data_IF_795802382964
#
_entry.id   IF_795802382964
#
_cell.length_a   1.000
_cell.length_b   1.000
_cell.length_c   1.000
_cell.angle_alpha   90.00
_cell.angle_beta   90.00
_cell.angle_gamma   90.00
#
_symmetry.space_group_name_H-M   'P 1'
#
loop_
_entity.id
_entity.type
_entity.pdbx_description
1 polymer ?
#
# COMPACT_ATOMS: atom_id res chain seq x y z
N UNK A 1 -19.36 -12.14 -36.34
CA UNK A 1 -17.83 -11.51 -36.81
C UNK A 1 -16.45 -11.69 -35.82
N UNK A 2 -15.10 -12.29 -36.55
CA UNK A 2 -14.28 -12.55 -35.61
C UNK A 2 -13.87 -11.17 -34.81
N UNK A 3 -13.69 -11.58 -33.11
CA UNK A 3 -13.83 -10.39 -32.07
C UNK A 3 -12.84 -10.34 -31.73
N UNK A 4 -11.44 -11.65 -31.51
CA UNK A 4 -10.04 -11.54 -31.24
C UNK A 4 -9.39 -13.04 -31.95
N UNK A 5 -8.14 -13.09 -32.31
CA UNK A 5 -7.24 -14.21 -32.67
C UNK A 5 -5.58 -13.96 -32.09
N UNK A 6 -5.21 -14.98 -31.40
CA UNK A 6 -3.83 -14.87 -31.01
C UNK A 6 -3.16 -16.05 -30.53
N UNK A 7 -1.98 -16.37 -31.85
CA UNK A 7 -1.34 -17.79 -31.58
C UNK A 7 -0.67 -17.55 -30.61
N UNK A 8 -0.26 -18.95 -30.16
CA UNK A 8 0.75 -19.47 -28.79
C UNK A 8 1.15 -20.71 -29.34
N UNK A 9 2.73 -20.66 -28.74
CA UNK A 9 3.21 -22.09 -28.59
C UNK A 9 2.74 -22.90 -27.89
N UNK A 10 2.21 -24.13 -27.89
CA UNK A 10 1.73 -25.05 -26.75
C UNK A 10 3.46 -25.64 -26.35
N UNK A 11 3.41 -25.51 -24.88
CA UNK A 11 4.73 -25.73 -24.04
C UNK A 11 3.98 -26.35 -22.70
N UNK A 12 4.23 -27.81 -22.86
CA UNK A 12 3.77 -28.60 -21.76
C UNK A 12 2.66 -29.35 -21.89
N UNK A 13 1.97 -30.21 -20.56
CA UNK A 13 0.54 -30.43 -20.47
C UNK A 13 -0.23 -29.62 -20.10
N UNK A 14 0.05 -28.47 -19.54
CA UNK A 14 -1.24 -27.42 -18.87
C UNK A 14 -0.40 -25.78 -18.98
N UNK A 15 -1.11 -25.37 -20.08
CA UNK A 15 -0.41 -23.91 -20.18
C UNK A 15 -1.68 -22.68 -20.17
N UNK A 16 -1.22 -21.72 -19.50
CA UNK A 16 -2.20 -20.51 -19.20
C UNK A 16 -2.29 -19.30 -20.15
N UNK A 17 -3.21 -19.42 -20.60
CA UNK A 17 -3.17 -17.90 -21.59
C UNK A 17 -3.87 -17.19 -21.14
N UNK A 18 -3.47 -15.96 -20.98
CA UNK A 18 -3.84 -14.54 -20.86
C UNK A 18 -4.69 -13.77 -22.02
N UNK A 19 -5.60 -13.44 -22.39
CA UNK A 19 -5.86 -13.02 -23.41
C UNK A 19 -6.96 -11.59 -23.19
N UNK A 20 -6.04 -10.31 -23.70
CA UNK A 20 -6.50 -9.21 -23.36
C UNK A 20 -8.38 -9.45 -23.67
N UNK A 21 -9.09 -8.88 -22.74
CA UNK A 21 -10.25 -8.81 -22.90
C UNK A 21 -11.39 -7.02 -23.06
N UNK A 22 -11.50 -6.72 -24.24
CA UNK A 22 -11.96 -5.54 -24.55
C UNK A 22 -13.05 -5.91 -24.92
N UNK A 23 -13.62 -7.16 -24.36
CA UNK A 23 -15.23 -7.24 -25.39
C UNK A 23 -16.42 -6.35 -24.87
N UNK A 24 -17.32 -6.28 -25.72
CA UNK A 24 -18.85 -5.50 -25.25
C UNK A 24 -19.51 -6.36 -24.95
N UNK A 25 -20.56 -5.86 -23.85
CA UNK A 25 -21.19 -7.09 -23.61
C UNK A 25 -22.20 -8.25 -24.45
N UNK A 26 -21.72 -9.60 -24.23
CA UNK A 26 -22.88 -10.57 -25.22
C UNK A 26 -22.06 -11.98 -25.00
N UNK A 27 -22.74 -12.39 -25.73
CA UNK A 27 -22.78 -13.95 -25.76
C UNK A 27 -21.30 -13.92 -27.17
N UNK A 28 -20.40 -14.89 -26.75
CA UNK A 28 -19.03 -14.99 -27.59
C UNK A 28 -18.78 -17.02 -27.76
N UNK A 29 -18.34 -17.39 -28.93
CA UNK A 29 -18.03 -18.45 -29.22
C UNK A 29 -16.26 -18.16 -28.87
N UNK A 30 -15.62 -18.89 -27.65
CA UNK A 30 -14.58 -19.25 -28.15
C UNK A 30 -13.59 -20.91 -28.68
N UNK A 31 -12.59 -20.56 -29.68
CA UNK A 31 -12.54 -21.54 -30.40
C UNK A 31 -10.92 -22.14 -30.40
N UNK A 32 -10.96 -23.01 -30.02
CA UNK A 32 -9.39 -23.13 -29.72
C UNK A 32 -9.10 -23.94 -30.81
N UNK A 33 -7.90 -23.78 -31.74
CA UNK A 33 -7.45 -24.67 -32.66
C UNK A 33 -5.91 -24.95 -32.07
N UNK A 34 -5.49 -26.43 -32.50
CA UNK A 34 -4.53 -27.11 -32.37
C UNK A 34 -3.77 -27.39 -33.42
N UNK A 35 -2.79 -27.08 -33.96
CA UNK A 35 -1.96 -27.69 -35.02
C UNK A 35 -0.51 -28.23 -34.22
N UNK A 36 -0.37 -29.21 -35.58
CA UNK A 36 1.34 -29.49 -35.11
C UNK A 36 1.89 -29.31 -36.48
N UNK A 37 3.08 -28.67 -36.55
CA UNK A 37 3.74 -28.79 -37.94
C UNK A 37 4.18 -29.62 -38.91
N UNK A 38 4.36 -30.89 -38.14
CA UNK A 38 4.50 -32.14 -38.60
C UNK A 38 3.00 -33.27 -38.95
N UNK A 39 2.28 -32.55 -39.11
CA UNK A 39 0.94 -33.56 -38.79
C UNK A 39 -0.40 -32.76 -39.72
N UNK A 40 -1.19 -33.07 -40.48
CA UNK A 40 -2.30 -32.48 -41.14
C UNK A 40 -3.04 -32.97 -39.99
N UNK A 41 -4.02 -32.04 -40.06
CA UNK A 41 -5.11 -32.11 -39.32
C UNK A 41 -5.39 -30.89 -38.30
N UNK A 42 -6.31 -30.45 -37.50
CA UNK A 42 -6.20 -29.51 -36.79
C UNK A 42 -7.61 -30.34 -35.79
N UNK A 43 -7.04 -30.09 -34.19
CA UNK A 43 -7.84 -30.11 -33.21
C UNK A 43 -8.65 -28.85 -32.71
N UNK A 44 -10.22 -29.06 -33.16
CA UNK A 44 -10.65 -27.73 -32.53
C UNK A 44 -11.63 -28.31 -31.09
N UNK A 45 -11.66 -27.56 -30.31
CA UNK A 45 -12.46 -27.24 -29.41
C UNK A 45 -12.98 -25.79 -29.22
N UNK A 46 -14.46 -26.02 -28.37
CA UNK A 46 -15.42 -24.88 -28.73
C UNK A 46 -15.89 -24.53 -27.11
N UNK A 47 -16.04 -23.22 -26.93
CA UNK A 47 -16.46 -22.97 -25.64
C UNK A 47 -17.36 -21.73 -26.16
N UNK A 48 -18.05 -21.61 -25.06
CA UNK A 48 -18.76 -20.86 -25.02
C UNK A 48 -18.49 -19.65 -23.42
N UNK A 49 -18.35 -18.00 -23.59
CA UNK A 49 -18.12 -16.83 -23.35
C UNK A 49 -18.94 -15.76 -22.71
N UNK A 50 -19.83 -15.95 -21.90
CA UNK A 50 -21.06 -14.70 -21.37
C UNK A 50 -20.30 -13.76 -20.60
N UNK A 51 -20.51 -12.56 -21.59
CA UNK A 51 -20.20 -11.80 -20.92
C UNK A 51 -21.41 -10.64 -20.53
N UNK A 52 -21.90 -10.57 -19.25
CA UNK A 52 -23.45 -9.80 -19.22
C UNK A 52 -23.45 -8.29 -18.90
N UNK A 53 -24.54 -7.80 -19.34
CA UNK A 53 -24.80 -6.15 -18.94
C UNK A 53 -23.90 -5.93 -17.56
N UNK A 54 -23.24 -4.81 -17.64
CA UNK A 54 -22.80 -4.81 -16.36
C UNK A 54 -22.87 -2.70 -16.12
N UNK A 55 -24.06 -2.82 -15.66
CA UNK A 55 -24.45 -1.33 -15.89
C UNK A 55 -23.86 -0.48 -14.76
N UNK A 56 -22.64 -0.95 -13.63
CA UNK A 56 -22.21 -0.63 -13.04
C UNK A 56 -20.53 -0.21 -13.57
N UNK A 57 -20.46 -0.49 -14.64
CA UNK A 57 -19.06 -0.33 -15.71
C UNK A 57 -19.07 0.77 -16.22
N UNK A 58 -18.10 1.55 -15.38
CA UNK A 58 -18.01 3.30 -16.23
C UNK A 58 -19.28 4.06 -15.45
N UNK A 59 -19.81 3.32 -14.91
CA UNK A 59 -20.60 5.24 -14.16
C UNK A 59 -20.11 5.48 -12.97
N UNK A 60 -20.27 6.69 -12.26
CA UNK A 60 -19.45 7.31 -11.57
C UNK A 60 -20.57 8.09 -10.12
N UNK A 61 -21.63 7.11 -9.90
CA UNK A 61 -22.03 7.46 -8.83
C UNK A 61 -21.51 7.40 -7.46
N UNK A 62 -21.23 8.02 -6.71
CA UNK A 62 -20.36 8.45 -5.62
C UNK A 62 -19.10 8.78 -5.69
N UNK A 63 -18.42 9.47 -6.96
CA UNK A 63 -17.45 9.89 -6.81
C UNK A 63 -17.57 11.68 -7.17
N UNK A 64 -17.50 11.91 -6.32
CA UNK A 64 -17.69 13.48 -5.51
C UNK A 64 -16.47 13.75 -5.42
N UNK A 65 -15.82 15.49 -5.52
CA UNK A 65 -15.05 15.92 -4.75
C UNK A 65 -16.03 16.61 -3.18
N UNK A 66 -17.23 16.86 -2.88
CA UNK A 66 -17.87 17.51 -1.74
C UNK A 66 -17.60 16.62 -0.32
N UNK A 67 -17.47 17.19 0.35
CA UNK A 67 -16.81 16.18 1.60
C UNK A 67 -18.54 15.94 2.09
N UNK A 68 -18.88 14.90 2.37
CA UNK A 68 -19.72 14.02 2.74
C UNK A 68 -20.11 14.08 4.15
N UNK A 69 -20.87 14.68 4.81
CA UNK A 69 -21.54 14.94 6.17
C UNK A 69 -21.11 13.20 6.77
N UNK A 70 -21.09 13.61 7.94
CA UNK A 70 -20.45 14.17 9.23
C UNK A 70 -19.36 15.00 8.77
N UNK A 71 -18.49 15.04 8.12
CA UNK A 71 -17.15 15.46 7.79
C UNK A 71 -17.35 16.87 7.60
N UNK A 72 -16.03 17.08 8.31
CA UNK A 72 -15.29 18.34 8.02
C UNK A 72 -15.06 18.81 6.79
N UNK A 73 -14.35 19.86 5.98
CA UNK A 73 -13.60 20.24 4.90
C UNK A 73 -11.87 20.13 5.80
N UNK A 74 -11.21 20.26 4.83
CA UNK A 74 -9.49 19.78 5.48
C UNK A 74 -9.72 21.58 5.98
N UNK A 75 -8.45 21.45 6.74
CA UNK A 75 -8.46 23.17 7.37
C UNK A 75 -6.71 22.98 7.26
N UNK A 76 -6.40 23.86 6.43
CA UNK A 76 -4.73 24.33 6.37
C UNK A 76 -4.25 25.27 6.82
N UNK A 77 -3.73 25.13 8.54
CA UNK A 77 -3.06 25.84 9.02
C UNK A 77 -1.23 26.70 9.44
N UNK A 78 -0.88 26.18 7.98
CA UNK A 78 0.31 26.39 7.71
C UNK A 78 1.37 25.42 8.28
N UNK A 79 2.72 25.80 7.91
CA UNK A 79 3.89 24.80 8.16
C UNK A 79 3.51 23.30 8.26
N UNK A 80 2.57 22.97 7.07
CA UNK A 80 2.15 21.55 6.90
C UNK A 80 1.98 20.95 7.65
N UNK A 81 0.76 21.34 8.17
CA UNK A 81 -0.47 20.76 9.19
C UNK A 81 -1.94 20.98 8.38
N UNK A 82 -2.26 19.87 8.59
CA UNK A 82 -3.65 19.61 8.16
C UNK A 82 -4.82 19.31 8.47
N UNK A 83 -5.80 19.79 9.32
CA UNK A 83 -6.80 19.37 10.07
C UNK A 83 -7.51 18.80 9.52
N UNK A 84 -8.16 17.49 10.12
CA UNK A 84 -9.30 16.98 9.30
C UNK A 84 -9.95 16.74 10.96
N UNK A 85 -11.59 17.33 10.82
CA UNK A 85 -12.72 16.50 11.83
C UNK A 85 -11.73 17.21 13.32
N UNK A 86 -12.12 16.36 13.96
CA UNK A 86 -10.96 16.45 15.44
C UNK A 86 -9.78 16.13 15.25
N UNK A 87 -9.14 15.85 14.09
CA UNK A 87 -7.80 15.24 14.22
C UNK A 87 -6.82 16.76 13.04
N UNK A 88 -5.80 16.15 13.36
CA UNK A 88 -4.52 17.12 12.98
C UNK A 88 -3.39 15.98 12.59
N UNK A 89 -2.66 16.37 10.84
CA UNK A 89 -1.71 15.62 11.11
C UNK A 89 -0.51 16.43 10.10
N UNK A 90 0.76 16.23 10.68
CA UNK A 90 1.61 17.25 10.35
C UNK A 90 2.80 16.37 9.39
N UNK A 91 3.35 16.59 8.08
CA UNK A 91 3.76 15.66 7.01
C UNK A 91 5.01 16.46 7.39
N UNK A 92 6.36 15.44 6.81
CA UNK A 92 7.69 15.66 6.58
C UNK A 92 8.02 14.81 6.02
N UNK A 93 8.38 15.32 4.58
CA UNK A 93 8.12 14.69 3.04
C UNK A 93 7.33 13.80 2.57
N UNK A 94 7.23 12.34 2.52
CA UNK A 94 6.40 11.36 2.37
C UNK A 94 5.38 10.84 3.41
N UNK A 95 5.90 11.47 4.60
CA UNK A 95 5.29 10.72 5.77
C UNK A 95 4.95 11.51 6.75
N UNK A 96 3.81 10.84 7.79
CA UNK A 96 3.37 11.74 8.75
C UNK A 96 4.97 12.13 10.01
N UNK A 97 5.43 13.03 10.21
CA UNK A 97 5.99 13.66 11.45
C UNK A 97 5.04 13.44 12.70
N UNK A 98 3.76 13.72 12.49
CA UNK A 98 3.08 14.20 13.70
C UNK A 98 1.54 13.26 13.08
N UNK A 99 1.01 12.79 14.05
CA UNK A 99 -0.70 12.78 13.46
C UNK A 99 -1.40 12.66 15.68
N UNK A 100 -2.65 13.71 15.49
CA UNK A 100 -2.70 13.93 17.14
C UNK A 100 -4.48 13.84 16.70
N UNK A 101 -5.11 13.19 17.87
CA UNK A 101 -6.74 13.01 18.02
C UNK A 101 -7.23 14.08 19.06
N UNK A 102 -8.15 14.80 19.03
CA UNK A 102 -8.70 15.73 20.26
C UNK A 102 -7.04 16.38 20.50
N UNK A 103 -5.90 16.73 19.93
CA UNK A 103 -4.93 17.34 20.20
C UNK A 103 -4.17 16.50 21.28
N UNK A 104 -4.30 15.28 21.29
CA UNK A 104 -3.44 14.33 21.81
C UNK A 104 -2.76 13.61 20.66
N UNK A 105 -0.88 13.36 20.98
CA UNK A 105 -0.46 13.03 19.42
C UNK A 105 -0.78 11.58 19.91
N UNK A 106 -0.35 10.98 18.31
CA UNK A 106 -0.37 9.51 18.29
C UNK A 106 1.23 8.73 18.15
N UNK A 107 1.83 9.64 17.25
CA UNK A 107 3.05 9.14 17.33
C UNK A 107 4.07 10.06 18.25
N UNK A 108 4.83 8.52 19.03
CA UNK A 108 6.20 9.31 19.76
C UNK A 108 6.86 10.15 18.73
N UNK A 109 7.33 9.96 17.77
CA UNK A 109 8.48 10.14 16.83
C UNK A 109 7.93 10.41 15.50
N UNK A 110 8.40 10.99 14.51
CA UNK A 110 8.09 11.10 13.25
C UNK A 110 7.75 9.63 12.25
N UNK A 111 7.11 9.09 11.96
CA UNK A 111 7.96 8.23 10.70
C UNK A 111 8.93 8.39 10.21
N UNK A 112 9.26 7.06 10.00
CA UNK A 112 10.39 7.15 8.78
C UNK A 112 11.05 5.61 8.74
N UNK A 113 11.44 6.17 6.78
CA UNK A 113 11.75 5.26 6.13
C UNK A 113 13.40 5.21 6.18
N UNK A 114 14.16 3.86 6.51
CA UNK A 114 15.58 4.34 6.38
C UNK A 114 15.84 2.38 5.79
N UNK A 115 17.12 2.68 4.99
CA UNK A 115 17.69 1.92 4.16
C UNK A 115 19.22 1.47 4.65
N UNK A 116 19.10 0.10 5.27
CA UNK A 116 20.44 -1.13 5.77
C UNK A 116 21.22 -1.03 4.31
N UNK A 117 22.38 -0.62 4.24
CA UNK A 117 23.29 -0.21 3.31
C UNK A 117 24.61 -0.78 4.10
N UNK A 118 25.53 -1.68 3.58
CA UNK A 118 26.91 -2.27 4.26
C UNK A 118 26.90 -2.20 5.63
N UNK A 119 25.60 -2.93 6.55
CA UNK A 119 25.94 -2.93 7.89
C UNK A 119 25.52 -1.35 8.30
N UNK A 120 24.98 -0.28 7.78
CA UNK A 120 25.25 0.59 7.86
C UNK A 120 23.68 1.40 8.26
N UNK A 121 22.90 2.08 8.88
CA UNK A 121 21.47 2.41 8.66
C UNK A 121 21.62 3.96 7.76
N UNK A 122 20.53 3.87 7.10
CA UNK A 122 21.01 5.59 6.34
C UNK A 122 19.08 5.97 6.32
N UNK A 123 19.04 6.58 7.04
CA UNK A 123 17.44 7.65 6.82
C UNK A 123 17.37 8.55 5.86
N UNK A 124 15.98 8.34 5.94
CA UNK A 124 15.60 9.24 4.57
C UNK A 124 15.00 10.42 4.79
N UNK A 125 16.35 11.37 3.92
CA UNK A 125 15.87 12.94 4.50
C UNK A 125 15.49 13.74 2.74
N UNK A 126 14.39 14.12 3.11
CA UNK A 126 13.18 15.10 1.93
C UNK A 126 14.46 16.63 1.79
N UNK A 127 14.35 16.37 0.33
CA UNK A 127 15.50 17.49 -0.49
C UNK A 127 14.45 18.14 -1.17
N UNK A 128 13.51 18.46 -1.19
CA UNK A 128 12.20 19.18 -1.63
C UNK A 128 10.75 18.60 -1.49
N UNK A 129 9.81 19.94 -1.35
CA UNK A 129 8.81 19.44 -1.19
C UNK A 129 7.99 20.26 -2.17
N UNK A 130 6.44 20.00 -2.73
CA UNK A 130 5.94 20.89 -3.42
C UNK A 130 4.43 20.61 -3.40
N UNK A 131 3.72 21.38 -2.78
CA UNK A 131 1.95 21.60 -2.60
C UNK A 131 1.52 20.97 -3.90
N UNK A 132 1.10 20.36 -4.51
CA UNK A 132 0.37 19.91 -5.68
C UNK A 132 -1.14 20.39 -6.11
N UNK A 133 -1.68 19.95 -4.54
CA UNK A 133 -3.41 20.31 -4.28
C UNK A 133 -3.46 20.88 -3.14
N UNK A 134 -4.60 21.89 -2.68
CA UNK A 134 -5.42 21.88 -1.59
C UNK A 134 -6.76 22.09 -2.08
N UNK A 135 -7.47 21.56 -1.87
CA UNK A 135 -8.90 21.49 -2.16
C UNK A 135 -9.68 21.13 -0.66
N UNK A 136 -11.12 21.37 -0.27
CA UNK A 136 -11.84 21.01 1.13
C UNK A 136 -12.19 19.60 0.99
N UNK A 137 -11.82 18.96 0.46
CA UNK A 137 -11.66 17.31 -0.20
C UNK A 137 -10.44 16.59 0.34
N UNK A 138 -9.26 16.97 -0.93
CA UNK A 138 -7.89 16.57 -0.56
C UNK A 138 -7.11 17.25 -0.95
N UNK A 139 -5.83 17.44 -0.43
CA UNK A 139 -4.42 17.69 -0.26
C UNK A 139 -3.34 16.70 -0.59
N UNK A 140 -2.90 16.90 -1.53
CA UNK A 140 -1.74 16.86 -2.48
C UNK A 140 -0.24 17.44 -2.69
N UNK A 141 0.99 16.26 -2.47
CA UNK A 141 2.12 16.88 -2.10
C UNK A 141 2.82 15.89 -2.88
N UNK A 142 3.97 16.25 -3.31
CA UNK A 142 4.93 15.91 -4.07
C UNK A 142 7.03 15.89 -3.64
N UNK A 143 7.24 15.77 -3.86
CA UNK A 143 9.12 15.81 -3.47
C UNK A 143 9.93 15.12 -3.91
N UNK A 144 11.04 15.04 -3.95
CA UNK A 144 12.41 14.45 -3.75
C UNK A 144 13.23 14.58 -2.20
N UNK A 145 13.94 12.77 -2.15
CA UNK A 145 14.32 12.85 -0.95
C UNK A 145 15.57 12.35 -1.31
N UNK A 146 16.46 11.81 -0.63
CA UNK A 146 18.07 11.31 -1.14
C UNK A 146 18.05 10.35 0.77
N UNK A 147 18.34 8.77 0.54
CA UNK A 147 19.06 8.45 1.70
C UNK A 147 20.39 9.18 1.85
N UNK A 148 20.45 9.22 3.54
CA UNK A 148 21.58 10.06 3.74
C UNK A 148 22.97 9.33 3.73
N UNK A 149 23.70 10.14 3.10
CA UNK A 149 25.11 9.42 2.42
C UNK A 149 25.31 8.13 1.59
N UNK A 150 24.26 8.13 0.75
CA UNK A 150 24.43 7.17 -0.37
C UNK A 150 23.78 7.85 -1.82
N UNK A 151 24.16 7.45 -2.38
CA UNK A 151 23.23 8.36 -3.82
C UNK A 151 21.85 7.64 -4.20
N UNK A 152 21.32 7.15 -3.47
CA UNK A 152 19.67 6.62 -3.77
C UNK A 152 19.07 7.37 -3.28
N UNK A 153 18.69 7.99 -4.55
CA UNK A 153 17.00 9.24 -4.65
C UNK A 153 16.35 8.52 -4.66
N UNK A 154 15.03 8.97 -4.30
CA UNK A 154 13.88 9.01 -3.97
C UNK A 154 13.14 10.01 -4.65
N UNK A 155 12.26 9.70 -5.91
CA UNK A 155 10.54 10.66 -5.84
C UNK A 155 9.29 10.02 -5.01
N UNK A 156 8.81 11.05 -4.36
CA UNK A 156 7.64 10.64 -3.53
C UNK A 156 6.27 11.25 -3.95
N UNK A 157 5.13 11.19 -3.68
CA UNK A 157 4.09 11.72 -3.11
C UNK A 157 3.26 11.47 -2.10
N UNK A 158 2.58 11.98 -1.63
CA UNK A 158 1.26 11.83 -1.09
C UNK A 158 -0.05 13.02 -1.14
N UNK A 159 -0.83 12.03 -0.72
CA UNK A 159 -2.48 12.65 -0.64
C UNK A 159 -2.91 12.17 0.95
N UNK A 160 -3.58 13.37 1.20
CA UNK A 160 -4.68 13.16 2.17
C UNK A 160 -6.23 13.46 1.76
N UNK A 161 -6.82 12.58 2.68
CA UNK A 161 -8.35 13.10 2.16
C UNK A 161 -9.50 13.52 3.60
N UNK A 162 -10.21 14.17 3.39
CA UNK A 162 -11.41 14.67 4.77
C UNK A 162 -11.86 13.67 5.39
N UNK A 163 -11.65 12.19 5.74
CA UNK A 163 -11.97 11.46 6.08
C UNK A 163 -10.63 11.01 7.23
N UNK A 164 -9.72 11.92 6.68
CA UNK A 164 -8.07 11.01 7.56
C UNK A 164 -7.18 9.96 7.13
N UNK A 165 -7.78 9.46 5.91
CA UNK A 165 -7.23 8.45 4.98
C UNK A 165 -5.47 9.40 4.24
N UNK A 166 -4.99 8.69 4.45
CA UNK A 166 -3.40 9.31 4.31
C UNK A 166 -2.72 8.35 3.11
N UNK A 167 -2.27 8.79 2.09
CA UNK A 167 -1.67 7.66 1.28
C UNK A 167 0.47 8.32 1.05
N UNK A 168 0.89 7.20 0.88
CA UNK A 168 2.12 8.13 1.18
C UNK A 168 2.71 7.11 -0.49
N UNK A 169 2.77 7.63 -1.14
CA UNK A 169 4.11 6.60 -2.72
C UNK A 169 5.49 6.95 -2.54
N UNK A 170 6.43 5.91 -2.67
CA UNK A 170 7.60 6.39 -2.48
C UNK A 170 8.62 5.38 -3.91
N UNK A 171 9.29 6.24 -4.51
CA UNK A 171 9.53 5.71 -5.84
C UNK A 171 11.25 5.47 -5.69
N UNK A 172 12.50 4.52 -5.54
CA UNK A 172 13.32 4.53 -5.48
C UNK A 172 14.14 4.39 -6.91
N UNK A 173 14.63 5.33 -6.79
CA UNK A 173 15.46 5.97 -7.90
C UNK A 173 17.41 5.32 -7.98
N UNK A 174 17.36 4.54 -7.84
CA UNK A 174 18.89 3.79 -7.49
C UNK A 174 19.87 4.28 -8.86
N UNK A 175 21.31 4.55 -8.21
CA UNK A 175 22.73 5.01 -9.62
C UNK A 175 22.38 3.68 -10.40
N UNK A 176 23.13 4.26 -11.51
CA UNK A 176 23.36 3.70 -12.55
C UNK A 176 24.31 2.05 -12.46
N UNK A 177 25.05 2.16 -11.63
CA UNK A 177 25.84 1.20 -10.47
C UNK A 177 24.99 0.59 -10.75
N UNK A 178 24.41 0.59 -9.99
CA UNK A 178 23.63 -0.06 -9.28
C UNK A 178 23.61 -0.13 -7.70
N UNK A 179 22.83 -0.74 -6.63
CA UNK A 179 22.94 -0.51 -5.09
C UNK A 179 22.38 -1.58 -4.74
N UNK A 180 23.23 -2.47 -3.86
CA UNK A 180 22.89 -3.29 -2.87
C UNK A 180 22.13 -3.03 -1.52
N UNK A 181 21.09 -3.21 -1.09
CA UNK A 181 19.86 -2.94 0.12
C UNK A 181 19.78 -4.26 0.77
N UNK A 182 20.63 -3.96 2.20
CA UNK A 182 20.00 -5.22 2.95
C UNK A 182 18.70 -5.59 3.47
N UNK A 183 18.56 -4.11 3.94
CA UNK A 183 17.25 -3.77 4.47
C UNK A 183 16.53 -2.54 3.81
N UNK A 184 15.30 -2.48 3.60
CA UNK A 184 14.84 -1.47 3.67
C UNK A 184 13.54 -1.50 4.79
N UNK A 185 13.45 -0.35 5.88
CA UNK A 185 12.18 -0.28 6.36
C UNK A 185 11.84 0.70 7.22
N UNK A 186 9.85 0.73 6.96
CA UNK A 186 9.43 1.80 7.53
C UNK A 186 9.14 1.77 8.65
N UNK A 187 9.41 2.85 9.76
CA UNK A 187 8.99 2.62 11.59
C UNK A 187 8.46 3.48 11.50
N UNK A 188 6.80 3.25 11.97
CA UNK A 188 5.87 3.78 12.51
C UNK A 188 6.15 4.03 14.29
N UNK A 189 6.64 4.74 14.69
CA UNK A 189 6.73 5.01 16.57
C UNK A 189 5.54 5.52 16.97
N UNK A 190 4.74 4.84 17.97
CA UNK A 190 3.72 5.38 18.69
C UNK A 190 3.61 5.26 19.80
N UNK A 191 2.76 6.47 20.50
CA UNK A 191 2.86 6.53 22.30
C UNK A 191 2.38 5.11 22.41
N UNK A 192 3.25 4.40 23.68
CA UNK A 192 3.01 3.12 24.40
C UNK A 192 1.90 2.88 24.94
N UNK A 193 1.31 3.85 25.19
CA UNK A 193 -0.34 3.52 25.83
C UNK A 193 -1.55 3.03 25.10
N UNK A 194 -0.93 3.71 23.67
CA UNK A 194 -2.10 3.20 22.22
C UNK A 194 -2.06 1.90 22.09
N UNK A 195 -0.61 1.06 22.07
CA UNK A 195 -0.14 -0.56 21.58
C UNK A 195 -1.06 -1.19 22.28
N UNK A 196 -1.98 -1.03 22.91
CA UNK A 196 -2.85 -2.39 23.59
C UNK A 196 -3.34 -3.17 23.16
N UNK A 197 -4.14 -3.40 22.13
CA UNK A 197 -4.73 -4.14 20.87
C UNK A 197 -4.55 -4.18 19.44
N UNK A 198 -4.60 -5.11 19.00
CA UNK A 198 -4.16 -5.46 17.56
C UNK A 198 -5.06 -6.22 16.75
N UNK A 199 -5.03 -5.58 15.56
CA UNK A 199 -6.75 -6.38 14.69
C UNK A 199 -5.88 -6.24 13.10
N UNK A 200 -5.76 -7.86 12.78
CA UNK A 200 -5.48 -7.66 11.42
C UNK A 200 -6.00 -8.81 10.41
N UNK A 201 -5.73 -8.95 9.45
CA UNK A 201 -6.69 -9.60 8.40
C UNK A 201 -6.92 -11.39 8.46
N UNK A 202 -6.07 -11.96 8.86
CA UNK A 202 -5.54 -13.49 8.41
C UNK A 202 -6.61 -14.18 9.27
N UNK A 203 -7.31 -13.55 10.15
CA UNK A 203 -8.55 -14.23 10.79
C UNK A 203 -10.00 -14.03 10.71
N UNK A 204 -10.50 -14.17 9.68
CA UNK A 204 -11.80 -13.81 9.11
C UNK A 204 -12.71 -14.78 9.94
N UNK A 205 -12.30 -16.18 11.10
CA UNK A 205 -12.74 -16.61 11.89
C UNK A 205 -12.87 -17.19 13.36
N UNK A 206 -11.81 -15.81 13.02
CA UNK A 206 -11.73 -15.63 14.79
C UNK A 206 -11.40 -14.25 15.07
N UNK A 207 -11.79 -13.21 15.06
CA UNK A 207 -11.95 -11.97 15.52
C UNK A 207 -10.89 -12.17 17.29
N UNK A 208 -9.63 -12.67 16.75
CA UNK A 208 -8.74 -12.32 18.58
C UNK A 208 -8.11 -11.09 18.62
N UNK A 209 -9.66 -10.42 19.38
CA UNK A 209 -9.75 -9.07 19.61
C UNK A 209 -8.37 -9.08 21.25
N UNK A 210 -7.28 -9.54 20.75
CA UNK A 210 -6.27 -10.39 21.89
C UNK A 210 -5.05 -9.06 22.66
N UNK A 211 -5.40 -8.64 23.91
CA UNK A 211 -4.19 -7.65 24.07
C UNK A 211 -3.60 -8.45 24.11
N UNK A 212 -2.20 -7.99 23.28
CA UNK A 212 -1.40 -8.29 22.79
C UNK A 212 -0.40 -8.85 24.34
N UNK A 213 0.00 -10.01 24.17
CA UNK A 213 1.48 -10.24 25.52
C UNK A 213 2.09 -9.51 25.47
N UNK A 214 2.17 -8.05 26.04
CA UNK A 214 3.32 -7.47 26.41
C UNK A 214 4.17 -7.45 27.54
N UNK A 215 4.66 -9.16 27.15
CA UNK A 215 5.31 -9.36 28.38
C UNK A 215 7.13 -9.43 27.95
N UNK A 216 7.27 -8.11 27.12
CA UNK A 216 8.46 -7.68 26.30
C UNK A 216 8.46 -8.84 25.28
N UNK A 217 7.04 -8.88 24.50
CA UNK A 217 7.14 -9.70 23.38
C UNK A 217 7.18 -9.06 22.01
N UNK A 218 7.74 -9.20 20.88
CA UNK A 218 7.76 -8.70 19.96
C UNK A 218 6.63 -9.26 18.89
N UNK A 219 5.31 -8.83 18.28
CA UNK A 219 4.45 -9.50 17.44
C UNK A 219 5.29 -9.60 15.83
N UNK A 220 5.43 -10.31 15.20
CA UNK A 220 5.96 -10.45 13.82
C UNK A 220 4.99 -11.26 13.27
N UNK A 221 4.53 -10.69 11.86
CA UNK A 221 3.79 -11.33 10.36
C UNK A 221 4.49 -11.35 9.68
N UNK A 222 4.37 -12.37 8.58
CA UNK A 222 4.22 -12.31 6.98
C UNK A 222 3.49 -10.96 6.37
N UNK A 223 2.90 -10.62 5.25
CA UNK A 223 2.06 -9.84 4.43
C UNK A 223 1.10 -9.69 5.24
N UNK A 224 0.78 -8.50 5.63
CA UNK A 224 -0.92 -8.32 5.84
C UNK A 224 -1.57 -7.00 5.82
N UNK A 225 -2.51 -6.72 5.04
CA UNK A 225 -2.74 -5.57 3.97
C UNK A 225 -3.42 -4.39 4.64
N UNK A 226 -3.92 -4.92 5.96
CA UNK A 226 -3.67 -3.82 7.36
C UNK A 226 -3.71 -4.03 8.66
N UNK A 227 -3.32 -3.29 9.28
CA UNK A 227 -3.42 -4.01 10.50
C UNK A 227 -3.57 -2.64 11.84
N UNK A 228 -4.75 -2.69 12.20
CA UNK A 228 -4.94 -2.01 13.33
C UNK A 228 -4.50 -1.84 15.07
N UNK A 229 -3.72 -0.86 15.37
CA UNK A 229 -2.97 -0.92 16.42
C UNK A 229 -3.70 0.15 17.09
N UNK A 230 -4.65 0.06 18.80
CA UNK A 230 -5.39 0.73 19.80
C UNK A 230 -4.85 0.69 21.09
N UNK A 231 -5.68 1.51 21.89
CA UNK A 231 -6.48 1.35 22.93
C UNK A 231 -7.90 1.36 23.33
N UNK A 232 -8.25 1.78 23.88
CA UNK A 232 -9.86 1.49 24.41
C UNK A 232 -10.73 2.93 23.43
N UNK A 233 -9.77 4.03 22.98
CA UNK A 233 -10.01 5.09 23.00
C UNK A 233 -9.51 5.36 21.61
N UNK A 234 -8.45 5.17 21.01
CA UNK A 234 -7.49 6.02 19.92
C UNK A 234 -6.96 5.23 19.03
N UNK A 235 -6.53 4.68 17.75
CA UNK A 235 -5.92 3.96 17.33
C UNK A 235 -4.93 4.15 16.58
N UNK A 236 -4.50 3.87 15.79
CA UNK A 236 -3.33 3.59 14.01
C UNK A 236 -3.80 2.74 13.10
N UNK A 237 -4.38 2.93 12.13
CA UNK A 237 -4.27 2.11 11.34
C UNK A 237 -3.39 2.21 10.21
N UNK A 238 -2.53 1.02 9.78
CA UNK A 238 -1.51 1.21 8.86
C UNK A 238 -2.54 -0.30 7.52
N UNK A 239 -2.58 0.75 6.35
CA UNK A 239 -3.01 -0.29 5.51
C UNK A 239 -1.92 -0.24 4.00
N UNK A 240 -1.99 -1.52 3.28
CA UNK A 240 -1.48 -1.60 1.87
C UNK A 240 -1.78 -2.43 1.57
N UNK A 241 -2.38 -2.42 -0.21
CA UNK A 241 -3.00 -3.39 -0.66
C UNK A 241 -2.62 -4.41 -1.31
N UNK A 242 -0.90 -4.43 -1.40
CA UNK A 242 -0.80 -5.63 -1.77
C UNK A 242 1.02 -5.41 -1.44
N UNK A 243 1.91 -6.56 -1.49
CA UNK A 243 3.19 -6.90 -1.41
C UNK A 243 4.07 -6.25 -2.47
N UNK A 244 3.30 -5.78 -3.50
CA UNK A 244 4.11 -5.63 -4.79
C UNK A 244 5.43 -4.76 -4.73
N UNK A 245 6.28 -5.12 -5.19
CA UNK A 245 7.59 -4.62 -5.03
C UNK A 245 8.47 -4.60 -3.97
N UNK A 246 8.18 -5.27 -2.98
CA UNK A 246 8.49 -5.61 -1.96
C UNK A 246 9.72 -6.89 -2.24
N UNK A 247 10.56 -7.40 -1.15
CA UNK A 247 11.60 -7.97 -1.73
C UNK A 247 12.44 -8.29 -0.48
N UNK A 248 11.63 -9.48 -0.35
CA UNK A 248 12.10 -11.12 0.69
C UNK A 248 11.74 -12.25 0.40
N UNK A 249 12.50 -13.33 1.41
CA UNK A 249 12.42 -14.26 1.02
C UNK A 249 10.51 -14.79 1.35
N UNK A 250 10.42 -16.22 0.13
CA UNK A 250 9.34 -17.18 0.19
C UNK A 250 8.87 -17.23 2.02
N UNK A 251 7.81 -17.24 2.22
CA UNK A 251 7.32 -17.24 3.76
C UNK A 251 7.85 -16.42 5.05
N UNK A 252 8.74 -15.29 4.55
CA UNK A 252 9.02 -14.40 5.97
C UNK A 252 8.22 -14.40 6.40
N UNK A 253 8.65 -13.97 7.91
CA UNK A 253 7.39 -13.96 9.05
C UNK A 253 8.01 -12.71 9.71
N UNK A 254 8.45 -11.52 8.74
CA UNK A 254 8.80 -10.18 9.77
C UNK A 254 8.45 -9.15 8.92
N UNK A 255 8.00 -9.49 7.83
CA UNK A 255 7.80 -8.54 6.80
C UNK A 255 6.93 -7.38 7.76
N UNK A 256 6.22 -7.69 8.81
CA UNK A 256 5.15 -6.73 9.89
C UNK A 256 5.73 -6.95 11.18
N UNK A 257 6.18 -5.98 12.19
CA UNK A 257 6.70 -6.23 13.35
C UNK A 257 5.71 -4.90 14.08
N UNK A 258 5.37 -5.73 15.43
CA UNK A 258 4.72 -4.62 16.42
C UNK A 258 5.11 -4.68 17.54
N UNK A 259 5.92 -3.62 18.26
CA UNK A 259 6.31 -3.44 19.52
C UNK A 259 5.35 -3.12 20.53
N UNK A 260 5.81 -3.19 21.70
CA UNK A 260 4.86 -2.96 22.85
C UNK A 260 6.27 -2.01 23.80
N UNK A 261 5.20 -1.14 25.04
CA UNK A 261 6.77 -0.64 25.90
C UNK A 261 7.24 0.37 25.27
N UNK A 262 8.32 0.82 25.67
CA UNK A 262 9.26 2.13 25.57
C UNK A 262 9.65 2.17 23.75
N UNK A 263 9.87 0.95 23.14
CA UNK A 263 10.12 0.67 21.91
C UNK A 263 8.68 1.04 20.99
N UNK A 264 7.26 1.19 21.59
CA UNK A 264 6.15 1.04 20.91
C UNK A 264 5.82 1.38 19.60
N UNK A 265 5.25 0.90 18.54
CA UNK A 265 5.23 0.99 17.36
C UNK A 265 4.91 -0.01 16.06
N UNK A 266 4.81 0.12 15.21
CA UNK A 266 5.06 -0.98 14.05
C UNK A 266 6.14 -0.43 12.97
N UNK A 267 6.63 -1.82 12.49
CA UNK A 267 7.70 -1.59 11.18
C UNK A 267 7.56 -2.49 10.43
N UNK A 268 7.26 -2.07 9.25
CA UNK A 268 7.52 -2.26 7.68
C UNK A 268 8.69 -3.07 7.30
N UNK A 269 9.25 -4.39 6.89
CA UNK A 269 10.43 -4.67 6.36
C UNK A 269 9.94 -4.60 4.74
N UNK A 270 10.62 -3.96 4.22
CA UNK A 270 9.86 -3.78 2.74
C UNK A 270 10.82 -4.56 1.97
N UNK A 271 12.13 -5.09 2.01
CA UNK A 271 13.37 -5.38 1.72
C UNK A 271 13.87 -5.75 3.15
N UNK A 272 14.17 -7.31 2.75
CA UNK A 272 14.68 -8.32 3.70
C UNK A 272 15.62 -9.45 3.21
#
# INVERSE_FOLDING_TARGET
>A
GKAHEEGFPVRGEEQTVHVPCEFKEGEYTLVYRLSQPDREGEVRVTGKLMIPPLPWVGNRIGVTNEVLSPWSPLAYSGKGVIGCWNRSYTFDGPFLSQAANGGNPILRAPIRLSALIDGTDHPLTTTSTQSDMQRPDRAETSGKAVFQGTPLKVAWSNWMEYDGLTVATVALEPPPEGLTIDRLSLTMPLRPDIVKYLRGTRHMGALRNGRLPWDGKVWRRGFEPYLWVSNEYEGFLYFCESEANWVHPDGAQDLLVVKGGEDAGIALNLIS
#
